data_IF_015868238519
#
_entry.id   IF_015868238519
#
_cell.length_a   1.000
_cell.length_b   1.000
_cell.length_c   1.000
_cell.angle_alpha   90.00
_cell.angle_beta   90.00
_cell.angle_gamma   90.00
#
_symmetry.space_group_name_H-M   'P 1'
#
loop_
_entity.id
_entity.type
_entity.pdbx_description
1 polymer ?
#
# COMPACT_ATOMS: atom_id res chain seq x y z
N UNK A 1 -7.66 -16.00 8.04
CA UNK A 1 -6.52 -15.68 7.58
C UNK A 1 -5.79 -14.70 7.00
N UNK A 2 -5.01 -13.54 7.44
CA UNK A 2 -4.88 -12.68 6.48
C UNK A 2 -4.61 -12.53 4.89
N UNK A 3 -4.00 -13.53 4.43
CA UNK A 3 -3.54 -14.00 3.19
C UNK A 3 -4.43 -14.57 2.72
N UNK A 4 -5.29 -15.48 3.22
CA UNK A 4 -6.59 -15.54 2.76
C UNK A 4 -7.46 -14.71 2.16
N UNK A 5 -7.53 -13.80 2.80
CA UNK A 5 -8.50 -12.52 2.31
C UNK A 5 -8.08 -12.05 1.30
N UNK A 6 -6.86 -11.52 1.22
CA UNK A 6 -6.33 -11.27 0.08
C UNK A 6 -6.08 -11.63 -0.82
N UNK A 7 -5.66 -13.22 -0.42
CA UNK A 7 -5.96 -13.99 -2.21
C UNK A 7 -7.59 -14.22 -2.35
N UNK A 8 -9.00 -14.73 -1.79
CA UNK A 8 -10.00 -14.45 -2.18
C UNK A 8 -10.04 -13.21 -2.67
N UNK A 9 -9.71 -12.03 -2.46
CA UNK A 9 -10.58 -10.76 -2.57
C UNK A 9 -9.72 -10.66 -3.89
N UNK A 10 -8.11 -11.10 -4.79
CA UNK A 10 -7.83 -11.06 -5.45
C UNK A 10 -8.05 -11.68 -6.75
N UNK A 11 -8.70 -12.87 -6.29
CA UNK A 11 -9.10 -13.93 -7.11
C UNK A 11 -10.42 -13.42 -7.70
N UNK A 12 -11.71 -12.92 -6.59
CA UNK A 12 -12.72 -12.38 -7.22
C UNK A 12 -13.02 -11.54 -8.14
N UNK A 13 -11.89 -10.73 -8.16
CA UNK A 13 -11.38 -9.39 -9.43
C UNK A 13 -10.66 -10.11 -10.52
N UNK A 14 -10.16 -11.40 -10.81
CA UNK A 14 -10.00 -11.97 -11.72
C UNK A 14 -8.13 -11.95 -11.75
N UNK A 15 -7.98 -11.80 -10.74
CA UNK A 15 -6.38 -11.97 -10.94
C UNK A 15 -5.84 -13.40 -10.05
N UNK A 16 -5.04 -14.01 -11.30
CA UNK A 16 -4.27 -15.15 -11.45
C UNK A 16 -3.08 -15.44 -11.01
N UNK A 17 -2.50 -14.60 -10.26
CA UNK A 17 -0.79 -15.13 -10.24
C UNK A 17 -0.86 -15.41 -8.94
N UNK A 18 0.03 -15.40 -8.20
CA UNK A 18 0.94 -16.32 -6.72
C UNK A 18 1.48 -15.04 -6.01
N UNK A 19 0.53 -15.45 -4.50
CA UNK A 19 0.82 -14.56 -3.27
C UNK A 19 2.58 -15.68 -2.83
N UNK A 20 3.62 -14.59 -2.55
CA UNK A 20 4.72 -14.67 -2.54
C UNK A 20 5.23 -14.50 -1.15
N UNK A 21 4.93 -16.05 -0.79
CA UNK A 21 5.56 -16.13 0.83
C UNK A 21 6.95 -16.41 1.40
N UNK A 22 7.38 -15.82 2.46
CA UNK A 22 8.76 -15.67 3.20
C UNK A 22 9.16 -16.19 4.59
N UNK A 23 10.26 -16.86 4.62
CA UNK A 23 10.30 -17.35 6.22
C UNK A 23 10.69 -16.55 6.91
N UNK A 24 11.42 -15.50 6.99
CA UNK A 24 11.94 -14.09 7.45
C UNK A 24 10.83 -13.08 7.37
N UNK A 25 10.83 -12.02 7.82
CA UNK A 25 9.78 -10.85 8.16
C UNK A 25 10.85 -10.10 7.02
N UNK A 26 9.49 -9.32 5.89
CA UNK A 26 9.65 -8.40 4.89
C UNK A 26 9.62 -7.16 5.63
N UNK A 27 9.57 -7.00 6.59
CA UNK A 27 8.35 -5.40 7.19
C UNK A 27 9.40 -4.23 6.92
N UNK A 28 10.45 -4.24 6.52
CA UNK A 28 11.34 -3.11 6.02
C UNK A 28 11.12 -3.16 4.51
N UNK A 29 10.99 -1.93 3.57
CA UNK A 29 10.80 -1.82 2.08
C UNK A 29 12.55 -2.38 1.53
N UNK A 30 13.74 -2.57 2.22
CA UNK A 30 14.47 -3.15 1.90
C UNK A 30 14.50 -4.89 2.11
N UNK A 31 14.33 -5.18 3.32
CA UNK A 31 14.07 -6.61 3.38
C UNK A 31 13.33 -7.46 2.20
N UNK A 32 12.04 -6.53 2.19
CA UNK A 32 10.87 -7.19 0.88
C UNK A 32 11.68 -7.04 -0.13
N UNK A 33 12.30 -6.18 -0.86
CA UNK A 33 12.74 -6.10 -1.98
C UNK A 33 14.13 -7.39 -1.70
N UNK A 34 15.17 -7.49 -0.95
CA UNK A 34 15.96 -8.85 -1.06
C UNK A 34 14.80 -9.80 -1.50
N UNK A 35 14.01 -10.09 -0.38
CA UNK A 35 13.13 -11.66 -0.46
C UNK A 35 12.66 -11.84 -1.71
N UNK A 36 12.07 -11.03 -2.74
CA UNK A 36 11.26 -10.79 -3.84
C UNK A 36 12.36 -10.92 -4.60
N UNK A 37 13.49 -10.47 -4.71
CA UNK A 37 15.19 -10.38 -5.65
C UNK A 37 14.74 -9.08 -6.90
N UNK A 38 14.06 -7.99 -6.12
CA UNK A 38 14.37 -6.50 -6.97
C UNK A 38 14.69 -5.77 -6.03
N UNK A 39 14.37 -4.09 -6.62
CA UNK A 39 15.07 -3.24 -6.52
C UNK A 39 13.70 -2.49 -5.13
N UNK A 40 14.50 -1.94 -4.27
CA UNK A 40 13.54 -1.11 -3.33
C UNK A 40 12.39 -0.06 -3.70
N UNK A 41 12.66 0.48 -4.91
CA UNK A 41 11.47 1.42 -5.42
C UNK A 41 10.39 0.59 -6.28
N UNK A 42 10.21 -0.94 -5.95
CA UNK A 42 9.42 -1.85 -6.84
C UNK A 42 8.41 -2.13 -5.74
N UNK A 43 8.75 -1.76 -4.39
CA UNK A 43 8.18 -2.67 -3.61
C UNK A 43 7.11 -1.60 -3.24
N UNK A 44 5.70 -1.94 -3.37
CA UNK A 44 4.91 -1.02 -2.72
C UNK A 44 4.47 -0.91 -1.36
N UNK A 45 4.72 0.26 -0.78
CA UNK A 45 4.43 0.51 0.39
C UNK A 45 2.89 1.37 0.69
N UNK A 46 2.22 0.96 1.46
CA UNK A 46 0.91 1.24 1.63
C UNK A 46 0.81 2.03 3.29
N UNK A 47 0.96 3.00 3.25
CA UNK A 47 0.77 3.88 3.92
C UNK A 47 -0.27 4.01 4.34
N UNK A 48 -0.67 4.13 6.29
CA UNK A 48 -2.28 4.49 6.59
C UNK A 48 -1.74 5.76 7.12
N UNK A 49 -2.90 6.78 7.05
CA UNK A 49 -3.02 8.32 7.94
C UNK A 49 -4.36 7.83 8.11
N UNK A 50 -4.48 9.03 9.31
CA UNK A 50 -6.13 9.15 9.36
C UNK A 50 -6.51 10.67 8.81
N UNK A 51 -8.18 10.46 8.46
CA UNK A 51 -8.42 11.16 7.40
C UNK A 51 -8.93 12.39 7.94
N UNK A 52 -8.24 13.25 7.48
CA UNK A 52 -8.81 14.85 8.09
C UNK A 52 -10.07 14.84 8.16
N UNK A 53 -10.67 14.86 7.32
CA UNK A 53 -12.06 14.93 7.30
C UNK A 53 -12.91 13.89 8.19
N UNK A 54 -12.41 13.11 9.01
CA UNK A 54 -13.45 12.00 9.83
C UNK A 54 -11.89 11.11 10.22
N UNK A 55 -11.93 11.44 12.17
CA UNK A 55 -10.51 10.29 12.57
C UNK A 55 -11.03 8.80 12.76
N UNK A 56 -12.56 8.37 12.12
CA UNK A 56 -12.63 6.89 12.33
C UNK A 56 -12.49 6.20 10.97
N UNK A 57 -11.96 7.35 9.74
CA UNK A 57 -11.91 6.74 8.42
C UNK A 57 -9.95 6.55 8.34
N UNK A 58 -9.66 5.69 7.20
CA UNK A 58 -8.02 5.86 7.19
C UNK A 58 -7.98 6.71 5.88
N UNK A 59 -7.15 6.84 5.36
CA UNK A 59 -6.33 7.26 4.05
C UNK A 59 -5.39 6.51 4.02
N UNK A 60 -5.51 5.55 2.90
CA UNK A 60 -4.22 4.72 2.36
C UNK A 60 -3.71 4.91 1.61
N UNK A 61 -2.49 5.24 1.49
CA UNK A 61 -1.50 5.63 0.24
C UNK A 61 -0.34 4.85 -0.49
N UNK A 62 -0.46 4.20 -1.74
CA UNK A 62 0.26 2.84 -2.15
C UNK A 62 1.36 4.31 -2.48
N UNK A 63 2.69 3.63 -2.26
CA UNK A 63 3.66 4.64 -2.97
C UNK A 63 4.80 3.70 -2.63
N UNK A 64 5.88 4.13 -3.71
CA UNK A 64 7.08 3.56 -4.15
C UNK A 64 8.15 3.19 -3.05
N UNK A 65 8.41 2.50 -3.09
CA UNK A 65 9.63 2.03 -1.51
C UNK A 65 10.67 3.16 -1.39
N UNK A 66 11.29 3.94 -1.93
CA UNK A 66 12.16 4.64 -2.53
C UNK A 66 11.70 6.59 -2.28
N UNK A 67 10.08 6.59 -1.87
CA UNK A 67 9.90 7.57 -1.78
C UNK A 67 9.76 7.98 -0.34
N UNK A 68 8.65 9.09 -0.31
CA UNK A 68 8.36 9.92 1.39
C UNK A 68 7.27 10.73 0.89
N UNK A 69 6.75 10.64 1.81
CA UNK A 69 5.11 11.56 2.05
C UNK A 69 5.82 12.75 1.88
N UNK A 70 5.25 14.03 1.46
CA UNK A 70 5.76 15.14 1.71
C UNK A 70 4.14 15.79 2.13
N UNK A 71 4.76 16.54 3.27
CA UNK A 71 3.65 17.38 4.60
C UNK A 71 2.32 18.35 3.24
N UNK A 72 3.69 18.64 2.62
CA UNK A 72 2.17 20.17 2.14
C UNK A 72 1.74 19.32 0.62
N UNK A 73 1.96 18.40 0.14
CA UNK A 73 1.38 18.02 -1.26
C UNK A 73 0.38 17.34 -0.63
N UNK A 74 0.57 16.49 0.60
CA UNK A 74 -0.54 15.99 1.62
C UNK A 74 -1.58 16.60 1.99
N UNK A 75 -1.46 18.00 2.53
CA UNK A 75 -2.36 18.76 2.92
C UNK A 75 -3.28 19.14 1.87
N UNK A 76 -2.87 19.28 0.71
CA UNK A 76 -3.53 20.21 -0.55
C UNK A 76 -3.90 19.36 -1.36
N UNK A 77 -4.03 17.99 -1.05
CA UNK A 77 -4.99 17.05 -1.64
C UNK A 77 -5.80 16.70 -0.62
N UNK A 78 -5.71 16.51 0.67
CA UNK A 78 -6.83 15.89 1.66
C UNK A 78 -7.33 17.26 2.43
N UNK A 79 -6.61 18.15 2.43
CA UNK A 79 -7.19 19.27 3.84
C UNK A 79 -6.80 19.10 5.16
N UNK A 80 -5.06 18.75 5.22
CA UNK A 80 -4.94 18.50 6.39
C UNK A 80 -3.51 17.66 6.46
N UNK A 81 -2.85 17.81 7.56
CA UNK A 81 -1.42 17.82 7.42
C UNK A 81 -1.69 15.53 8.00
N UNK A 82 -0.67 15.17 7.21
CA UNK A 82 -0.32 13.95 7.54
C UNK A 82 -0.15 13.56 9.31
N UNK A 83 -1.17 12.50 9.19
CA UNK A 83 -0.94 12.35 10.59
C UNK A 83 -0.84 10.68 10.45
N UNK A 84 0.09 10.10 10.75
CA UNK A 84 0.28 8.31 10.50
C UNK A 84 -1.08 7.76 12.00
N UNK A 85 -1.16 6.56 10.96
CA UNK A 85 -2.24 5.80 12.03
C UNK A 85 -1.35 5.49 13.35
N UNK A 86 -1.72 4.99 14.72
CA UNK A 86 -0.97 4.93 15.86
C UNK A 86 -1.25 2.91 15.69
N UNK A 87 -0.09 2.78 16.52
CA UNK A 87 -0.19 1.22 16.66
C UNK A 87 -1.63 0.33 16.43
N UNK A 88 -2.40 0.73 17.22
CA UNK A 88 -3.81 0.29 17.61
C UNK A 88 -4.88 0.66 16.70
N UNK A 89 -4.75 1.53 15.91
CA UNK A 89 -5.23 1.83 14.89
C UNK A 89 -4.97 1.34 13.41
N UNK A 90 -3.85 1.08 13.29
CA UNK A 90 -3.48 0.17 12.13
C UNK A 90 -4.32 -1.24 11.72
N UNK A 91 -4.73 -2.45 13.15
CA UNK A 91 -5.25 -3.39 12.36
C UNK A 91 -6.77 -2.56 12.26
N UNK A 92 -6.79 -2.02 13.29
CA UNK A 92 -8.60 -1.49 13.24
C UNK A 92 -9.18 -0.97 12.10
N UNK A 93 -8.51 -0.38 11.49
CA UNK A 93 -8.56 1.12 10.41
C UNK A 93 -8.15 0.11 8.97
N UNK A 94 -7.00 -0.43 9.07
CA UNK A 94 -6.47 -0.98 7.85
C UNK A 94 -7.00 -2.45 7.77
N UNK A 95 -7.08 -3.19 8.55
CA UNK A 95 -7.74 -4.49 8.52
C UNK A 95 -6.20 -5.62 8.48
N UNK A 96 -4.82 -4.90 8.52
CA UNK A 96 -3.93 -5.73 8.57
C UNK A 96 -3.14 -5.23 9.91
N UNK A 97 -2.28 -6.46 9.76
CA UNK A 97 -1.03 -5.94 11.34
C UNK A 97 -0.13 -5.08 10.70
N UNK A 98 0.81 -3.98 11.22
CA UNK A 98 1.59 -3.67 11.15
C UNK A 98 2.99 -4.14 10.73
N UNK A 99 3.23 -4.04 9.64
CA UNK A 99 4.16 -4.63 8.92
C UNK A 99 3.41 -5.17 7.61
N UNK A 100 1.89 -5.89 7.52
CA UNK A 100 1.49 -6.49 6.59
C UNK A 100 0.25 -5.52 6.10
N UNK A 101 -0.03 -4.29 5.88
CA UNK A 101 -0.80 -3.56 6.03
C UNK A 101 -0.44 -3.44 3.77
N UNK A 102 -1.70 -3.41 3.71
CA UNK A 102 -1.90 -3.66 2.02
C UNK A 102 -3.80 -2.88 1.82
N UNK A 103 -3.42 -2.61 0.49
CA UNK A 103 -4.42 -1.93 -0.29
C UNK A 103 -5.43 -3.13 -0.62
N UNK A 104 -5.55 -3.88 -0.66
CA UNK A 104 -6.52 -5.17 -0.67
C UNK A 104 -7.68 -5.47 0.55
N UNK A 105 -8.92 -5.69 0.18
CA UNK A 105 -9.52 -6.16 1.22
C UNK A 105 -10.00 -5.44 2.32
N UNK A 106 -9.58 -3.88 2.27
CA UNK A 106 -9.59 -3.18 3.43
C UNK A 106 -10.85 -3.16 3.80
N UNK A 107 -11.17 -2.30 5.18
CA UNK A 107 -12.61 -2.07 5.62
C UNK A 107 -13.67 -1.22 4.98
N UNK A 108 -14.88 -0.75 5.07
CA UNK A 108 -15.47 0.26 4.27
C UNK A 108 -14.79 1.18 4.59
N UNK A 109 -14.23 1.63 5.77
CA UNK A 109 -13.47 3.17 6.36
C UNK A 109 -12.46 3.67 5.87
N UNK A 110 -11.44 2.32 4.82
CA UNK A 110 -10.04 2.71 4.68
C UNK A 110 -10.13 3.00 2.74
N UNK A 111 -9.54 4.56 2.71
CA UNK A 111 -9.75 4.82 1.66
C UNK A 111 -8.31 5.03 0.74
N UNK A 112 -8.36 4.14 -0.17
CA UNK A 112 -7.20 3.59 -1.10
C UNK A 112 -6.74 4.81 -2.05
N UNK A 113 -5.83 5.12 -2.05
CA UNK A 113 -5.38 5.97 -2.90
C UNK A 113 -3.92 5.79 -3.50
N UNK A 114 -3.84 5.78 -4.92
CA UNK A 114 -2.21 5.20 -5.61
C UNK A 114 -1.30 6.04 -5.76
N UNK A 115 -0.23 6.50 -5.67
CA UNK A 115 0.32 7.80 -5.43
C UNK A 115 1.15 7.48 -6.89
N UNK A 116 1.80 8.61 -7.48
CA UNK A 116 2.29 8.84 -8.90
C UNK A 116 3.51 8.33 -8.80
N UNK A 117 4.11 8.08 -8.18
CA UNK A 117 5.61 7.21 -7.54
C UNK A 117 5.75 5.83 -8.12
N UNK A 118 4.87 5.05 -8.06
CA UNK A 118 4.38 3.65 -8.70
C UNK A 118 4.62 3.38 -10.34
N UNK A 119 4.09 4.86 -10.69
CA UNK A 119 3.83 4.15 -12.11
C UNK A 119 5.17 4.75 -13.30
N UNK A 120 6.35 4.70 -12.23
CA UNK A 120 7.37 4.41 -13.07
C UNK A 120 7.50 3.06 -13.61
N UNK A 121 6.90 2.08 -13.13
CA UNK A 121 7.10 0.87 -13.09
C UNK A 121 6.14 0.44 -14.03
N UNK A 122 6.31 -0.94 -14.39
CA UNK A 122 5.04 -1.69 -15.28
C UNK A 122 4.54 -2.80 -13.97
N UNK A 123 5.03 -2.59 -13.26
CA UNK A 123 4.73 -4.01 -12.04
C UNK A 123 5.04 -3.30 -10.18
N UNK A 124 4.83 -3.75 -9.80
CA UNK A 124 4.96 -3.26 -8.38
C UNK A 124 4.98 -4.40 -7.20
N UNK A 125 5.62 -4.74 -6.28
CA UNK A 125 5.25 -5.03 -5.23
C UNK A 125 4.79 -5.19 -3.42
N UNK A 126 3.45 -5.31 -3.80
CA UNK A 126 2.60 -4.84 -2.25
C UNK A 126 2.56 -6.00 -1.17
N UNK A 127 2.82 -5.69 0.07
CA UNK A 127 2.41 -6.63 1.15
C UNK A 127 0.94 -7.53 0.77
N UNK A 128 1.28 -9.06 1.33
CA UNK A 128 -0.08 -9.26 1.06
C UNK A 128 -0.72 -9.65 2.21
N UNK A 129 -0.81 -8.74 3.29
CA UNK A 129 -1.72 -8.77 4.36
C UNK A 129 -0.66 -9.25 5.97
N UNK A 130 0.46 -9.51 5.38
CA UNK A 130 1.88 -10.24 6.41
C UNK A 130 3.11 -9.53 6.09
N UNK A 131 3.89 -9.44 7.44
CA UNK A 131 5.11 -8.80 7.13
C UNK A 131 6.06 -10.22 6.69
N UNK A 132 5.26 -11.16 6.10
CA UNK A 132 5.79 -12.16 5.11
C UNK A 132 5.64 -12.68 3.90
N UNK A 133 4.69 -11.83 3.32
CA UNK A 133 4.16 -12.05 2.36
C UNK A 133 4.27 -11.01 1.40
N UNK A 134 4.17 -11.10 0.13
CA UNK A 134 4.30 -9.99 -1.09
C UNK A 134 3.37 -10.37 -2.49
N UNK A 135 2.64 -10.06 -3.76
CA UNK A 135 2.45 -10.03 -4.62
C UNK A 135 3.13 -9.24 -5.18
N UNK A 136 3.27 -9.32 -7.03
CA UNK A 136 3.45 -9.05 -7.70
C UNK A 136 2.41 -8.50 -8.50
N UNK A 137 1.92 -7.38 -8.89
CA UNK A 137 0.88 -6.80 -9.29
C UNK A 137 1.04 -5.59 -10.61
N UNK A 138 0.84 -6.00 -11.51
CA UNK A 138 0.80 -4.51 -12.55
C UNK A 138 0.04 -3.39 -12.53
N UNK A 139 0.84 -2.23 -12.46
CA UNK A 139 0.37 -0.85 -12.56
C UNK A 139 -1.04 -0.56 -13.16
N UNK A 140 -1.30 -1.37 -14.35
CA UNK A 140 -2.68 -1.00 -14.81
C UNK A 140 -3.75 -2.10 -14.17
N UNK A 141 -3.67 -2.91 -13.56
CA UNK A 141 -4.48 -3.60 -12.96
C UNK A 141 -5.04 -2.65 -11.31
N UNK A 142 -3.95 -2.28 -10.72
CA UNK A 142 -4.23 -1.73 -9.71
C UNK A 142 -5.00 -1.07 -9.09
N UNK A 143 -6.02 -0.42 -10.01
CA UNK A 143 -7.05 0.47 -9.47
C UNK A 143 -8.08 -0.37 -9.18
N UNK A 144 -8.26 -1.49 -10.06
CA UNK A 144 -9.88 -2.23 -9.60
C UNK A 144 -9.43 -3.23 -9.25
N UNK A 145 -7.91 -3.82 -8.52
CA UNK A 145 -7.84 -4.58 -7.58
C UNK A 145 -7.93 -4.04 -6.24
N UNK A 146 -7.51 -2.71 -6.37
CA UNK A 146 -7.81 -2.00 -5.13
C UNK A 146 -8.79 -1.29 -4.81
N UNK A 147 -9.74 -1.26 -5.51
CA UNK A 147 -10.96 -0.24 -5.48
C UNK A 147 -10.47 1.14 -5.10
N UNK A 148 -9.27 1.48 -5.44
CA UNK A 148 -8.67 2.94 -5.18
C UNK A 148 -9.89 4.04 -5.83
N UNK A 149 -10.16 5.07 -4.85
CA UNK A 149 -10.52 5.88 -5.36
C UNK A 149 -9.94 6.72 -6.41
N UNK A 150 -8.30 7.05 -6.88
CA UNK A 150 -7.72 7.60 -7.43
C UNK A 150 -6.09 7.87 -7.40
N UNK A 151 -5.50 8.11 -8.34
CA UNK A 151 -3.99 8.45 -8.15
C UNK A 151 -3.82 10.34 -7.42
N UNK A 152 -2.69 10.33 -6.33
CA UNK A 152 -2.03 11.13 -6.08
C UNK A 152 -0.89 11.24 -5.92
N UNK A 153 -0.55 12.62 -5.83
CA UNK A 153 1.09 12.95 -6.04
C UNK A 153 1.36 13.72 -4.73
N UNK A 154 1.42 12.87 -3.70
CA UNK A 154 1.95 13.41 -2.47
C UNK A 154 3.30 13.13 -2.07
N UNK A 155 4.16 12.50 -2.58
CA UNK A 155 5.66 11.95 -2.55
C UNK A 155 6.39 13.04 -3.29
N UNK A 156 7.65 12.68 -2.15
CA UNK A 156 8.87 13.09 -2.74
C UNK A 156 10.05 12.43 -2.78
N UNK A 157 11.30 12.51 -3.88
CA UNK A 157 12.58 11.67 -3.30
C UNK A 157 12.53 10.83 -4.70
N UNK A 158 11.84 10.71 -5.86
CA UNK A 158 11.61 10.78 -7.16
C UNK A 158 12.13 11.43 -8.36
N UNK A 159 12.33 10.80 -9.25
CA UNK A 159 12.72 12.15 -10.32
C UNK A 159 11.72 11.22 -11.12
N UNK A 160 10.80 12.42 -12.40
CA UNK A 160 9.76 12.46 -12.77
C UNK A 160 10.62 11.93 -14.44
N UNK A 161 10.64 10.66 -14.79
CA UNK A 161 11.12 10.56 -16.45
C UNK A 161 10.16 10.78 -17.36
#
# INVERSE_FOLDING_TARGET
>A
MAIERVRQHLESRGWDGEILEFAESSATVELAAEMVGTEPARIAKTLGFSDPDSPERAILVVAAGDVKVNGGRFKRRFGGKPRMLRGDEVPALTGYPIGGVCPFANPEGARVFLDESIRRFESVFPAAGTATSAVEIRIAELPELTGAEGWVDVTVGWAAT
#
